data_IF_268104051706
#
_entry.id   IF_268104051706
#
_cell.length_a   1.000
_cell.length_b   1.000
_cell.length_c   1.000
_cell.angle_alpha   90.00
_cell.angle_beta   90.00
_cell.angle_gamma   90.00
#
_symmetry.space_group_name_H-M   'P 1'
#
loop_
_entity.id
_entity.type
_entity.pdbx_description
1 polymer ?
#
# COMPACT_ATOMS: atom_id res chain seq x y z
N UNK A 1 -9.15 4.20 -22.86
CA UNK A 1 -7.86 3.85 -21.76
C UNK A 1 -6.79 4.73 -22.08
N UNK A 2 -6.95 4.88 -20.46
CA UNK A 2 -6.08 6.08 -19.55
C UNK A 2 -4.85 6.08 -19.72
N UNK A 3 -3.90 7.00 -19.37
CA UNK A 3 -2.65 7.37 -19.68
C UNK A 3 -2.07 7.57 -18.46
N UNK A 4 -1.13 6.83 -17.69
CA UNK A 4 -1.02 7.24 -15.75
C UNK A 4 0.40 7.99 -16.28
N UNK A 5 1.10 7.72 -17.18
CA UNK A 5 2.91 8.67 -17.25
C UNK A 5 2.52 9.85 -16.86
N UNK A 6 2.18 10.20 -16.78
CA UNK A 6 2.12 12.10 -16.60
C UNK A 6 1.98 11.72 -14.85
N UNK A 7 0.71 11.48 -14.20
CA UNK A 7 0.62 10.92 -13.38
C UNK A 7 1.49 10.91 -12.02
N UNK A 8 1.96 9.41 -12.70
CA UNK A 8 3.21 8.62 -12.16
C UNK A 8 4.40 9.53 -12.06
N UNK A 9 4.78 10.57 -12.87
CA UNK A 9 6.34 11.30 -13.09
C UNK A 9 5.48 12.50 -12.28
N UNK A 10 4.51 13.25 -12.15
CA UNK A 10 3.82 14.15 -11.00
C UNK A 10 4.54 13.45 -9.38
N UNK A 11 3.90 12.39 -9.18
CA UNK A 11 4.16 11.78 -7.72
C UNK A 11 5.49 11.45 -7.34
N UNK A 12 6.83 10.68 -8.86
CA UNK A 12 7.50 10.47 -8.62
C UNK A 12 8.24 12.11 -8.20
N UNK A 13 8.01 13.01 -8.83
CA UNK A 13 9.01 14.19 -8.96
C UNK A 13 8.55 14.53 -7.35
N UNK A 14 6.98 14.47 -7.08
CA UNK A 14 7.30 15.09 -5.40
C UNK A 14 7.57 14.63 -4.39
N UNK A 15 8.09 12.83 -4.69
CA UNK A 15 8.31 12.34 -3.50
C UNK A 15 9.96 12.41 -3.53
N UNK A 16 10.65 13.04 -4.70
CA UNK A 16 11.77 13.21 -4.63
C UNK A 16 12.12 14.30 -4.30
N UNK A 17 11.48 15.51 -4.75
CA UNK A 17 11.50 16.89 -4.05
C UNK A 17 11.23 17.08 -2.33
N UNK A 18 10.18 16.16 -1.95
CA UNK A 18 9.59 16.60 -0.78
C UNK A 18 9.94 15.47 0.35
N UNK A 19 11.09 14.87 0.04
CA UNK A 19 11.27 13.13 0.64
C UNK A 19 10.47 13.32 2.46
N UNK A 20 11.00 14.59 3.08
CA UNK A 20 10.38 14.44 4.65
C UNK A 20 9.21 14.50 4.00
N UNK A 21 8.32 14.99 4.08
CA UNK A 21 7.01 15.78 4.00
C UNK A 21 6.26 14.91 4.05
N UNK A 22 5.17 15.09 5.19
CA UNK A 22 4.35 13.90 5.32
C UNK A 22 3.32 13.85 4.21
N UNK A 23 2.78 14.59 3.49
CA UNK A 23 2.29 14.48 1.69
C UNK A 23 3.15 13.84 0.69
N UNK A 24 3.98 13.41 1.14
CA UNK A 24 4.93 12.48 0.46
C UNK A 24 4.57 10.98 1.03
N UNK A 25 3.89 10.60 1.66
CA UNK A 25 3.25 9.40 2.15
C UNK A 25 1.59 9.39 1.27
N UNK A 26 0.72 10.28 0.91
CA UNK A 26 -0.13 10.31 0.14
C UNK A 26 0.07 10.01 -0.82
N UNK A 27 1.22 10.82 -1.66
CA UNK A 27 2.06 10.50 -2.64
C UNK A 27 2.18 9.65 -3.07
N UNK A 28 2.94 8.42 -2.32
CA UNK A 28 3.48 6.96 -2.05
C UNK A 28 1.96 6.27 -2.69
N UNK A 29 1.05 6.41 -1.46
CA UNK A 29 -0.40 5.64 -1.63
C UNK A 29 -0.82 5.81 -3.02
N UNK A 30 -0.91 7.22 -3.40
CA UNK A 30 -1.44 7.22 -5.04
C UNK A 30 -0.65 6.79 -6.08
N UNK A 31 0.88 6.68 -6.30
CA UNK A 31 1.93 6.09 -7.05
C UNK A 31 1.47 4.76 -6.93
N UNK A 32 1.56 3.98 -6.13
CA UNK A 32 0.69 2.51 -5.84
C UNK A 32 -0.32 2.16 -6.27
N UNK A 33 -1.43 2.88 -6.11
CA UNK A 33 -2.46 2.61 -6.80
C UNK A 33 -2.55 2.81 -8.09
N UNK A 34 -1.93 3.75 -8.69
CA UNK A 34 -1.54 3.84 -9.83
C UNK A 34 -0.93 2.50 -10.70
N UNK A 35 -0.10 2.15 -9.93
CA UNK A 35 0.95 1.11 -10.41
C UNK A 35 -0.52 -0.76 -9.94
N UNK A 36 -0.91 -0.67 -9.60
CA UNK A 36 -1.96 -1.01 -9.18
C UNK A 36 -3.22 -1.23 -10.57
N UNK A 37 -3.87 -0.41 -10.71
CA UNK A 37 -4.37 -0.40 -11.85
C UNK A 37 -3.83 -0.67 -13.44
N UNK A 38 -2.73 -0.35 -13.27
CA UNK A 38 -1.59 -1.00 -14.53
C UNK A 38 -1.21 -2.32 -13.99
N UNK A 39 -1.62 -2.96 -13.08
CA UNK A 39 -1.28 -4.51 -13.16
C UNK A 39 -0.03 -4.92 -12.45
N UNK A 40 0.82 -3.72 -12.14
CA UNK A 40 2.19 -3.38 -12.23
C UNK A 40 2.37 -3.83 -10.67
N UNK A 41 1.82 -5.01 -10.04
CA UNK A 41 1.64 -5.56 -8.53
C UNK A 41 3.34 -5.46 -7.99
N UNK A 42 3.95 -5.87 -8.61
CA UNK A 42 5.61 -5.78 -7.92
C UNK A 42 5.58 -4.29 -7.78
N UNK A 43 5.83 -3.13 -8.64
CA UNK A 43 5.94 -2.29 -8.45
C UNK A 43 5.17 -1.09 -7.60
N UNK A 44 3.56 -1.44 -7.51
CA UNK A 44 3.11 -1.52 -6.35
C UNK A 44 3.43 -1.60 -4.59
N UNK A 45 3.74 -3.03 -4.80
CA UNK A 45 4.28 -3.39 -3.55
C UNK A 45 5.12 -2.51 -2.98
N UNK A 46 6.52 -2.66 -3.92
CA UNK A 46 7.51 -1.80 -3.30
C UNK A 46 6.94 -0.14 -2.77
N UNK A 47 6.12 0.79 -3.77
CA UNK A 47 6.05 1.84 -3.20
C UNK A 47 5.09 1.72 -2.28
N UNK A 48 4.17 1.19 -2.06
CA UNK A 48 3.25 0.48 -0.75
C UNK A 48 4.22 0.58 0.56
N UNK A 49 5.13 -0.33 0.32
CA UNK A 49 6.58 -0.92 1.18
C UNK A 49 7.00 0.46 1.34
N UNK A 50 7.68 1.17 0.85
CA UNK A 50 8.47 2.50 1.02
C UNK A 50 7.70 3.36 1.82
N UNK A 51 6.16 3.17 1.22
CA UNK A 51 5.33 4.24 2.01
C UNK A 51 5.11 4.29 3.59
N UNK A 52 4.68 2.90 3.52
CA UNK A 52 4.62 2.77 5.07
C UNK A 52 5.65 2.58 6.13
N UNK A 53 6.58 2.29 5.93
CA UNK A 53 8.14 2.44 6.52
C UNK A 53 8.79 3.86 6.32
N UNK A 54 8.46 4.98 5.80
CA UNK A 54 9.05 6.29 6.03
C UNK A 54 7.71 6.98 6.53
N UNK A 55 6.27 7.00 6.20
CA UNK A 55 5.03 7.00 6.56
C UNK A 55 4.36 6.79 7.24
N UNK A 56 4.84 6.04 8.61
CA UNK A 56 3.72 5.32 9.43
C UNK A 56 2.62 6.15 10.08
N UNK A 57 3.12 7.31 10.27
CA UNK A 57 1.50 7.94 10.67
C UNK A 57 0.98 8.55 9.73
N UNK A 58 1.48 8.67 8.62
CA UNK A 58 0.21 9.38 7.11
C UNK A 58 -0.72 8.93 7.65
N UNK A 59 -2.23 9.39 7.34
CA UNK A 59 -3.82 8.83 6.91
C UNK A 59 -3.86 8.01 6.32
N UNK A 60 -3.36 7.66 5.11
CA UNK A 60 -3.20 6.63 4.45
C UNK A 60 -2.36 5.12 4.75
N UNK A 61 -1.92 5.11 5.72
CA UNK A 61 -0.92 4.41 6.11
C UNK A 61 -1.39 2.89 6.42
N UNK A 62 -2.47 2.81 6.84
CA UNK A 62 -3.41 1.39 7.15
C UNK A 62 -3.60 1.17 5.42
N UNK A 63 -4.38 1.98 4.66
CA UNK A 63 -4.76 1.92 3.51
C UNK A 63 -3.74 1.14 2.56
N UNK A 64 -2.06 1.77 2.86
CA UNK A 64 -1.18 1.17 2.32
C UNK A 64 -0.64 -0.50 2.52
N UNK A 65 -1.03 -0.60 3.97
CA UNK A 65 -0.55 -2.01 4.76
C UNK A 65 -1.80 -3.04 3.84
N UNK A 66 -2.76 -2.59 3.40
CA UNK A 66 -4.37 -3.59 3.15
C UNK A 66 -3.97 -3.40 1.56
N UNK A 67 -3.16 -2.59 0.72
CA UNK A 67 -2.92 -2.57 -0.82
C UNK A 67 -1.57 -3.66 -0.67
N UNK A 68 -0.90 -3.20 -0.29
CA UNK A 68 0.57 -4.01 0.05
C UNK A 68 0.15 -5.38 0.17
N UNK A 69 -0.68 -5.78 1.24
CA UNK A 69 -0.92 -7.41 1.52
C UNK A 69 -1.48 -7.77 0.41
N UNK A 70 -2.50 -6.87 -0.44
CA UNK A 70 -3.41 -7.34 -2.07
C UNK A 70 -2.02 -7.76 -2.60
N UNK A 71 -1.31 -6.77 -3.21
CA UNK A 71 -0.62 -6.94 -4.40
C UNK A 71 0.58 -7.75 -3.78
N UNK A 72 0.94 -8.09 -2.40
CA UNK A 72 2.08 -9.56 -2.59
C UNK A 72 1.00 -10.69 -3.01
N UNK A 73 -0.33 -10.82 -2.30
CA UNK A 73 -1.22 -12.01 -2.83
C UNK A 73 -1.21 -12.28 -4.39
N UNK A 74 -1.58 -11.00 -5.24
CA UNK A 74 -1.13 -10.64 -6.07
C UNK A 74 -0.22 -11.63 -6.92
N UNK A 75 1.10 -11.57 -6.08
CA UNK A 75 2.49 -12.03 -6.78
C UNK A 75 2.67 -13.36 -5.79
N UNK A 76 1.60 -14.23 -5.45
CA UNK A 76 1.78 -15.49 -5.22
C UNK A 76 2.55 -15.50 -3.71
N UNK A 77 2.89 -14.58 -3.26
CA UNK A 77 3.92 -14.27 -2.03
C UNK A 77 2.42 -14.30 -0.33
N UNK A 78 1.86 -15.38 -0.42
CA UNK A 78 1.16 -15.39 0.49
C UNK A 78 1.24 -15.17 1.95
N UNK A 79 2.85 -15.90 2.49
CA UNK A 79 2.98 -15.58 3.62
C UNK A 79 3.34 -14.59 4.41
N UNK A 80 4.24 -13.38 3.00
CA UNK A 80 4.60 -12.17 3.03
C UNK A 80 3.33 -11.20 3.23
N UNK A 81 2.24 -11.76 2.61
CA UNK A 81 0.79 -11.10 2.59
C UNK A 81 0.16 -10.94 3.80
N UNK A 82 0.04 -12.25 4.79
CA UNK A 82 -0.34 -12.29 5.61
C UNK A 82 0.12 -11.72 6.83
N UNK A 83 1.77 -11.58 6.88
CA UNK A 83 2.20 -11.08 8.26
C UNK A 83 2.17 -9.77 7.70
N UNK A 84 1.71 -9.26 6.87
CA UNK A 84 1.71 -7.83 6.38
C UNK A 84 0.33 -7.31 6.64
N UNK A 85 -0.59 -7.90 7.15
CA UNK A 85 -1.80 -8.41 7.28
C UNK A 85 -1.90 -7.98 8.44
N UNK A 86 -0.82 -8.73 9.05
CA UNK A 86 -0.73 -9.13 11.02
C UNK A 86 -0.30 -7.21 11.26
N UNK A 87 0.78 -6.88 10.64
CA UNK A 87 1.33 -5.49 11.04
C UNK A 87 -0.04 -4.72 11.52
N UNK A 88 -0.41 -4.74 10.17
CA UNK A 88 -1.80 -3.89 10.23
C UNK A 88 -2.62 -3.67 11.30
N UNK A 89 -3.01 -4.68 11.55
CA UNK A 89 -4.24 -5.32 12.51
C UNK A 89 -3.53 -4.83 14.08
N UNK A 90 -1.86 -5.31 13.75
CA UNK A 90 -1.44 -5.06 15.04
C UNK A 90 -1.04 -3.09 15.29
N UNK A 91 -0.97 -3.00 14.27
CA UNK A 91 -0.30 -1.19 14.27
C UNK A 91 -1.47 0.28 14.48
N UNK A 92 -2.41 -0.48 13.52
CA UNK A 92 -4.13 0.84 13.48
C UNK A 92 -5.30 0.11 14.06
N UNK A 93 -4.85 -0.57 15.51
CA UNK A 93 -6.14 -1.31 15.92
C UNK A 93 -7.28 -0.30 15.48
N UNK A 94 -8.56 -0.83 15.16
CA UNK A 94 -9.99 0.10 15.46
C UNK A 94 -9.90 0.93 13.74
N UNK A 95 -9.05 0.56 12.78
CA UNK A 95 -8.99 1.40 11.40
C UNK A 95 -10.12 0.52 10.79
N UNK A 96 -10.81 1.12 9.59
CA UNK A 96 -12.09 0.87 8.93
C UNK A 96 -11.51 -0.64 7.95
N UNK A 97 -9.82 -0.65 7.86
CA UNK A 97 -9.55 -1.85 7.50
C UNK A 97 -9.17 -2.91 7.80
N UNK A 98 -9.12 -2.81 9.56
CA UNK A 98 -9.28 -3.79 10.75
C UNK A 98 -10.34 -4.53 11.14
N UNK A 99 -11.52 -3.83 10.70
CA UNK A 99 -12.95 -3.82 11.41
C UNK A 99 -13.26 -5.26 11.36
N UNK A 100 -13.14 -5.93 10.13
CA UNK A 100 -13.26 -7.52 10.42
C UNK A 100 -12.10 -8.37 9.69
N UNK A 101 -11.40 -8.64 10.70
CA UNK A 101 -10.13 -9.47 10.35
C UNK A 101 -10.21 -10.49 9.56
N UNK A 102 -10.92 -11.16 10.58
CA UNK A 102 -11.55 -12.87 9.46
C UNK A 102 -11.69 -12.38 7.84
N UNK A 103 -12.68 -11.86 7.51
CA UNK A 103 -13.33 -11.82 6.29
C UNK A 103 -12.07 -11.53 5.21
N UNK A 104 -11.13 -10.51 6.19
CA UNK A 104 -9.92 -9.90 5.39
C UNK A 104 -8.76 -10.87 4.84
N UNK A 105 -8.69 -11.93 6.57
CA UNK A 105 -7.59 -12.92 5.95
C UNK A 105 -8.42 -14.05 5.33
N UNK A 106 -9.33 -14.15 5.54
CA UNK A 106 -9.97 -15.07 4.06
C UNK A 106 -9.72 -14.76 2.47
N UNK A 107 -9.87 -13.66 2.34
CA UNK A 107 -9.79 -13.09 0.96
C UNK A 107 -8.88 -13.02 0.78
N UNK A 108 -7.45 -13.06 1.79
CA UNK A 108 -6.20 -13.00 1.50
C UNK A 108 -5.79 -14.49 1.65
N UNK A 109 -6.36 -15.16 1.65
CA UNK A 109 -6.03 -16.49 2.07
C UNK A 109 -5.00 -16.96 3.68
N UNK A 110 -4.87 -15.88 4.20
CA UNK A 110 -4.33 -16.27 5.40
C UNK A 110 -5.52 -17.09 6.71
N UNK A 111 -4.90 -17.94 7.45
CA UNK A 111 -5.15 -18.48 8.73
C UNK A 111 -5.28 -17.83 9.40
#
# INVERSE_FOLDING_TARGET
KKNYNEAKNIFDQFIENFPENQLSGSAHFWLGKIYLFETNYRKAAIIFGEGVQKFPNSIKAPEMYYELAKSLKEMDKIPESCKTLTLLEQNYKGNKFTKDPEKIKDKLNCD
#
